data_IF_304947414554
#
_entry.id   IF_304947414554
#
_cell.length_a   1.000
_cell.length_b   1.000
_cell.length_c   1.000
_cell.angle_alpha   90.00
_cell.angle_beta   90.00
_cell.angle_gamma   90.00
#
_symmetry.space_group_name_H-M   'P 1'
#
loop_
_entity.id
_entity.type
_entity.pdbx_description
1 polymer ?
#
# COMPACT_ATOMS: atom_id res chain seq x y z
N UNK A 1 0.11 -8.02 -12.11
CA UNK A 1 0.42 -6.95 -12.08
C UNK A 1 1.70 -6.80 -10.67
N UNK A 2 2.99 -6.04 -11.29
CA UNK A 2 3.70 -6.40 -10.70
C UNK A 2 4.45 -6.01 -9.12
N UNK A 3 5.00 -6.60 -8.38
CA UNK A 3 5.93 -6.14 -7.03
C UNK A 3 5.66 -4.55 -6.75
N UNK A 4 6.49 -3.86 -7.92
CA UNK A 4 6.89 -2.72 -7.80
C UNK A 4 6.07 -1.56 -8.07
N UNK A 5 5.08 -1.97 -8.95
CA UNK A 5 3.85 -1.57 -9.49
C UNK A 5 2.72 -1.07 -8.43
N UNK A 6 2.60 -2.13 -7.43
CA UNK A 6 2.25 -2.29 -6.52
C UNK A 6 2.52 -1.29 -5.13
N UNK A 7 3.80 -1.19 -5.10
CA UNK A 7 4.50 -0.43 -4.17
C UNK A 7 4.12 1.04 -4.37
N UNK A 8 4.64 1.17 -5.85
CA UNK A 8 4.76 2.85 -6.88
C UNK A 8 2.95 3.28 -6.37
N UNK A 9 1.66 2.76 -6.57
CA UNK A 9 0.56 2.88 -6.20
C UNK A 9 0.05 3.69 -4.41
N UNK A 10 0.77 2.72 -3.65
CA UNK A 10 1.04 2.95 -2.29
C UNK A 10 1.28 4.48 -2.19
N UNK A 11 2.60 4.55 -2.42
CA UNK A 11 3.12 5.67 -2.58
C UNK A 11 2.67 6.56 -3.29
N UNK A 12 2.11 6.72 -4.25
CA UNK A 12 1.24 7.78 -5.18
C UNK A 12 -0.10 8.30 -4.42
N UNK A 13 -0.66 6.75 -3.87
CA UNK A 13 -2.19 6.91 -3.38
C UNK A 13 -2.16 7.96 -1.36
N UNK A 14 -0.62 7.73 -1.25
CA UNK A 14 -0.49 8.99 0.15
C UNK A 14 -0.20 9.81 -0.15
N UNK A 15 0.32 10.73 -1.49
CA UNK A 15 0.27 12.18 -1.48
C UNK A 15 -0.67 12.23 -2.53
N UNK A 16 -1.77 11.37 -2.74
CA UNK A 16 -3.04 12.01 -3.57
C UNK A 16 -3.91 12.53 -2.46
N UNK A 17 -4.78 13.57 -2.99
CA UNK A 17 -5.82 13.91 -2.14
C UNK A 17 -6.98 13.48 -2.05
N UNK A 18 -7.63 12.72 -1.02
CA UNK A 18 -8.72 12.32 -0.30
C UNK A 18 -8.43 10.65 0.03
N UNK A 19 -8.94 9.77 -0.75
CA UNK A 19 -9.24 8.25 -0.40
C UNK A 19 -8.76 7.64 -1.78
N UNK A 20 -7.54 6.80 -1.40
CA UNK A 20 -7.34 5.88 -2.68
C UNK A 20 -7.53 4.50 -2.01
N UNK A 21 -8.27 3.93 -2.91
CA UNK A 21 -8.39 2.22 -2.76
C UNK A 21 -7.57 1.57 -3.60
N UNK A 22 -6.63 0.47 -3.06
CA UNK A 22 -6.03 -0.31 -3.97
C UNK A 22 -6.80 -1.75 -3.57
N UNK A 23 -6.79 -2.60 -4.96
CA UNK A 23 -7.21 -3.96 -5.07
C UNK A 23 -6.16 -5.43 -5.76
N UNK A 24 -6.33 -5.88 -4.94
CA UNK A 24 -5.61 -7.16 -5.66
C UNK A 24 -4.22 -6.78 -5.34
N UNK A 25 -4.43 -6.87 -4.11
CA UNK A 25 -2.70 -6.47 -3.43
C UNK A 25 -2.19 -7.60 -3.00
N UNK A 26 -2.70 -8.67 -4.30
CA UNK A 26 -1.28 -9.79 -3.30
C UNK A 26 -0.08 -9.94 -4.27
N UNK A 27 0.45 -9.30 -4.97
CA UNK A 27 1.77 -8.95 -5.04
C UNK A 27 2.66 -8.22 -4.41
N UNK A 28 1.77 -7.48 -3.44
CA UNK A 28 2.62 -6.78 -2.59
C UNK A 28 2.69 -7.50 -1.64
N UNK A 29 1.92 -8.81 -1.25
CA UNK A 29 1.72 -9.52 -0.01
C UNK A 29 2.92 -10.44 -0.03
N UNK A 30 3.36 -11.22 -1.57
CA UNK A 30 4.71 -12.07 -1.48
C UNK A 30 5.90 -11.49 -1.70
N UNK A 31 6.03 -9.96 -1.72
CA UNK A 31 6.64 -9.72 -2.09
C UNK A 31 7.64 -8.46 -0.99
N UNK A 32 6.45 -7.69 0.13
CA UNK A 32 6.63 -6.79 0.92
C UNK A 32 6.07 -7.47 2.08
N UNK A 33 6.43 -7.83 3.55
CA UNK A 33 6.45 -8.10 4.81
C UNK A 33 5.65 -7.54 5.26
N UNK A 34 4.54 -7.34 5.67
CA UNK A 34 3.78 -6.44 6.12
C UNK A 34 3.97 -5.16 6.12
N UNK A 35 3.98 -4.40 4.64
CA UNK A 35 3.83 -3.54 4.14
C UNK A 35 2.94 -2.34 5.11
N UNK A 36 1.75 -2.53 5.13
CA UNK A 36 0.68 -1.63 5.85
C UNK A 36 1.49 -1.26 7.14
N UNK A 37 1.81 -2.11 8.14
CA UNK A 37 2.20 -2.13 9.23
C UNK A 37 3.78 -1.56 9.42
N UNK A 38 4.55 -1.55 8.51
CA UNK A 38 5.58 -0.45 8.51
C UNK A 38 5.34 1.14 8.19
N UNK A 39 4.49 0.93 7.07
CA UNK A 39 3.66 2.28 6.44
C UNK A 39 3.03 3.31 7.90
N UNK A 40 2.18 2.34 8.52
CA UNK A 40 1.70 3.23 9.81
C UNK A 40 2.75 3.55 10.76
N UNK A 41 3.72 2.20 11.29
CA UNK A 41 4.59 3.20 11.91
C UNK A 41 5.85 4.23 11.71
N UNK A 42 5.91 4.73 10.18
CA UNK A 42 6.64 5.64 9.58
C UNK A 42 5.24 6.88 9.87
N UNK A 43 4.22 6.27 10.09
CA UNK A 43 3.20 7.90 10.24
C UNK A 43 2.06 7.94 9.07
N UNK A 44 2.62 6.92 7.98
CA UNK A 44 1.07 6.63 7.30
C UNK A 44 -0.11 6.43 7.23
N UNK A 45 -0.75 6.74 6.88
CA UNK A 45 -2.26 6.91 7.06
C UNK A 45 -2.81 5.35 5.84
N UNK A 46 -2.74 4.52 6.31
CA UNK A 46 -2.82 3.06 5.42
C UNK A 46 -3.77 2.30 6.31
N UNK A 47 -4.63 1.91 5.87
CA UNK A 47 -5.54 0.57 6.63
C UNK A 47 -6.01 -0.92 5.48
N UNK A 48 -5.53 -1.65 5.90
CA UNK A 48 -6.29 -2.85 5.39
C UNK A 48 -7.78 -2.98 5.74
N UNK A 49 -8.70 -3.22 4.64
CA UNK A 49 -9.86 -3.65 4.49
C UNK A 49 -9.93 -5.37 3.85
N UNK A 50 -10.96 -6.15 4.61
CA UNK A 50 -11.20 -7.36 4.41
C UNK A 50 -12.18 -7.37 3.40
#
# INVERSE_FOLDING_TARGET
SDLRASAALVIAGMVAKGITRINRIYHLDRGYERMDAKLKRLGGKVRRVK
#
